data_IF_870598548456
#
_entry.id   IF_870598548456
#
_cell.length_a   1.000
_cell.length_b   1.000
_cell.length_c   1.000
_cell.angle_alpha   90.00
_cell.angle_beta   90.00
_cell.angle_gamma   90.00
#
_symmetry.space_group_name_H-M   'P 1'
#
loop_
_entity.id
_entity.type
_entity.pdbx_description
1 polymer ?
#
# COMPACT_ATOMS: atom_id res chain seq x y z
N UNK A 1 -10.09 -6.16 -21.19
CA UNK A 1 -9.81 -6.19 -19.93
C UNK A 1 -8.44 -5.85 -20.07
N UNK A 2 -7.90 -4.73 -19.38
CA UNK A 2 -6.54 -4.21 -19.41
C UNK A 2 -5.64 -4.98 -18.16
N UNK A 3 -4.52 -6.19 -19.02
CA UNK A 3 -4.20 -7.23 -18.66
C UNK A 3 -3.78 -6.79 -16.75
N UNK A 4 -3.36 -5.96 -16.72
CA UNK A 4 -3.04 -5.67 -15.08
C UNK A 4 -4.40 -4.82 -14.12
N UNK A 5 -5.49 -4.57 -14.79
CA UNK A 5 -6.46 -4.63 -13.60
C UNK A 5 -7.05 -5.90 -12.55
N UNK A 6 -6.90 -5.34 -11.48
CA UNK A 6 -7.06 -6.53 -10.46
C UNK A 6 -9.27 -6.52 -10.09
N UNK A 7 -9.42 -7.38 -10.70
CA UNK A 7 -11.09 -7.69 -10.42
C UNK A 7 -11.20 -8.01 -9.07
N UNK A 8 -12.65 -7.81 -7.97
CA UNK A 8 -12.78 -8.08 -6.91
C UNK A 8 -13.88 -7.49 -7.02
N UNK A 9 -15.11 -8.11 -5.86
CA UNK A 9 -16.66 -7.77 -5.18
C UNK A 9 -17.01 -7.36 -4.37
N UNK A 10 -17.99 -6.37 -4.16
CA UNK A 10 -18.11 -6.23 -2.67
C UNK A 10 -18.08 -6.93 -1.66
N UNK A 11 -17.21 -6.84 -0.37
CA UNK A 11 -16.98 -7.84 0.63
C UNK A 11 -15.58 -8.72 0.52
N UNK A 12 -14.89 -8.81 -0.34
CA UNK A 12 -13.57 -9.10 -0.46
C UNK A 12 -12.33 -8.72 -0.03
N UNK A 13 -11.55 -9.30 0.49
CA UNK A 13 -10.42 -8.39 0.96
C UNK A 13 -9.46 -8.31 0.19
N UNK A 14 -8.95 -7.02 0.03
CA UNK A 14 -8.49 -6.82 -0.82
C UNK A 14 -6.95 -5.94 0.05
N UNK A 15 -5.60 -6.93 -0.52
CA UNK A 15 -4.29 -6.48 0.45
C UNK A 15 -3.94 -5.80 -0.57
N UNK A 16 -3.45 -3.98 -0.15
CA UNK A 16 -3.02 -3.28 -0.56
C UNK A 16 -1.58 -3.65 -0.73
N UNK A 17 -0.82 -3.70 -1.65
CA UNK A 17 0.79 -3.84 -1.98
C UNK A 17 1.37 -2.63 -2.19
N UNK A 18 0.97 -1.20 -2.98
CA UNK A 18 1.89 -0.64 -3.36
C UNK A 18 0.61 1.00 -3.67
N UNK A 19 0.95 2.47 -3.67
CA UNK A 19 -0.04 2.89 -3.92
C UNK A 19 0.93 4.14 -4.49
N UNK A 20 1.15 3.99 -5.63
CA UNK A 20 2.01 4.96 -6.50
C UNK A 20 1.49 6.79 -6.82
N UNK A 21 0.06 6.55 -6.53
CA UNK A 21 -0.99 7.72 -6.63
C UNK A 21 -1.97 7.53 -6.02
N UNK A 22 -3.39 8.77 -5.54
CA UNK A 22 -3.92 8.87 -4.74
C UNK A 22 -5.18 8.16 -5.49
N UNK A 23 -5.50 7.79 -6.76
CA UNK A 23 -6.47 7.00 -7.27
C UNK A 23 -6.15 5.78 -7.63
N UNK A 24 -5.32 4.98 -8.03
CA UNK A 24 -4.60 4.41 -8.89
C UNK A 24 -3.99 3.05 -7.79
N UNK A 25 -4.37 2.48 -7.22
CA UNK A 25 -3.74 1.64 -6.30
C UNK A 25 -3.20 0.25 -6.77
N UNK A 26 -1.82 -0.69 -6.33
CA UNK A 26 -1.73 -1.96 -6.84
C UNK A 26 -2.23 -3.03 -5.47
N UNK A 27 -2.83 -3.68 -5.72
CA UNK A 27 -2.87 -5.28 -4.55
C UNK A 27 -3.15 -6.49 -5.29
N UNK A 28 -3.57 -7.03 -3.92
CA UNK A 28 -4.14 -8.19 -4.56
C UNK A 28 -4.98 -9.09 -3.92
N UNK A 29 -5.69 -10.00 -4.46
CA UNK A 29 -7.38 -10.28 -3.97
C UNK A 29 -7.32 -11.52 -3.91
N UNK A 30 -7.31 -12.62 -3.20
CA UNK A 30 -6.75 -13.66 -3.49
C UNK A 30 -5.68 -14.21 -4.08
N UNK A 31 -5.89 -14.71 -5.40
CA UNK A 31 -4.62 -15.40 -5.99
C UNK A 31 -4.69 -14.37 -7.24
N UNK A 32 -4.83 -13.52 -7.22
CA UNK A 32 -5.16 -12.37 -8.10
C UNK A 32 -4.41 -10.62 -8.00
N UNK A 33 -3.22 -10.60 -8.98
CA UNK A 33 -2.92 -9.25 -8.41
C UNK A 33 -2.85 -8.31 -9.56
N UNK A 34 -3.39 -6.69 -9.12
CA UNK A 34 -3.36 -5.53 -10.18
C UNK A 34 -3.91 -4.51 -9.72
N UNK A 35 -3.98 -3.54 -11.12
CA UNK A 35 -4.59 -2.17 -10.54
C UNK A 35 -6.28 -2.06 -10.06
N UNK A 36 -6.48 -1.08 -9.18
CA UNK A 36 -8.03 -1.02 -8.95
C UNK A 36 -7.66 0.87 -8.61
N UNK A 37 -8.89 1.22 -8.74
CA UNK A 37 -8.99 2.55 -8.14
C UNK A 37 -9.84 2.58 -6.50
N UNK A 38 -8.84 3.48 -5.75
CA UNK A 38 -8.56 3.56 -4.56
C UNK A 38 -9.63 3.43 -3.87
N UNK A 39 -10.81 4.74 -5.00
CA UNK A 39 -12.22 4.70 -3.92
C UNK A 39 -13.15 3.40 -4.29
N UNK A 40 -12.40 2.47 -4.53
CA UNK A 40 -13.24 1.10 -4.45
C UNK A 40 -13.12 0.35 -3.12
N UNK A 41 -12.42 0.54 -2.15
CA UNK A 41 -11.78 -0.58 -1.10
C UNK A 41 -12.32 0.62 0.30
N UNK A 42 -12.56 0.28 1.22
CA UNK A 42 -12.35 0.68 2.49
C UNK A 42 -11.75 -0.37 3.35
N UNK A 43 -10.64 0.70 4.78
CA UNK A 43 -10.03 0.15 5.20
C UNK A 43 -10.73 -0.74 6.37
N UNK A 44 -10.10 -1.80 6.68
CA UNK A 44 -10.88 -3.22 8.11
C UNK A 44 -10.84 -2.55 8.97
N UNK A 45 -9.79 -1.42 9.56
CA UNK A 45 -9.61 -1.26 11.10
C UNK A 45 -10.02 -0.15 11.22
N UNK A 46 -11.24 0.35 12.10
CA UNK A 46 -12.24 1.01 12.25
C UNK A 46 -11.56 3.37 12.66
N UNK A 47 -10.55 2.44 13.60
CA UNK A 47 -9.59 4.09 13.91
C UNK A 47 -8.73 4.66 12.96
N UNK A 48 -8.79 4.76 11.86
CA UNK A 48 -8.42 5.88 10.53
C UNK A 48 -9.66 6.20 9.83
N UNK A 49 -10.80 6.12 10.09
CA UNK A 49 -12.34 6.85 9.07
C UNK A 49 -11.98 7.93 10.00
N UNK A 50 -11.50 8.79 10.74
CA UNK A 50 -11.73 9.84 10.73
C UNK A 50 -10.78 10.76 9.91
N UNK A 51 -9.95 10.41 8.95
CA UNK A 51 -9.40 11.35 7.86
C UNK A 51 -10.24 11.07 6.37
N UNK A 52 -11.41 10.74 6.38
CA UNK A 52 -12.14 10.37 4.59
C UNK A 52 -13.30 11.52 4.95
N UNK A 53 -13.40 12.51 6.17
CA UNK A 53 -14.77 13.11 6.87
C UNK A 53 -14.71 14.45 5.37
N UNK A 54 -13.85 14.60 4.27
CA UNK A 54 -13.61 15.47 3.62
C UNK A 54 -14.75 14.77 2.03
N UNK A 55 -14.85 13.33 2.05
CA UNK A 55 -15.49 13.03 0.48
C UNK A 55 -16.92 12.57 0.55
N UNK A 56 -17.69 12.68 2.01
CA UNK A 56 -19.14 12.52 2.53
C UNK A 56 -19.76 13.71 2.88
N UNK A 57 -20.45 14.28 1.87
CA UNK A 57 -21.80 15.24 2.08
C UNK A 57 -22.48 14.70 2.79
N UNK A 58 -22.61 14.51 4.24
CA UNK A 58 -24.03 14.06 5.22
C UNK A 58 -23.58 14.47 6.56
N UNK A 59 -24.53 15.75 6.97
CA UNK A 59 -24.91 16.09 7.92
C UNK A 59 -24.63 15.04 9.30
N UNK A 60 -23.94 14.78 9.84
CA UNK A 60 -23.79 14.18 11.31
C UNK A 60 -22.28 14.89 11.87
N UNK A 61 -23.10 15.20 13.37
CA UNK A 61 -22.01 16.13 14.33
C UNK A 61 -21.05 15.63 15.37
N UNK A 62 -19.74 15.27 14.95
CA UNK A 62 -18.73 14.68 15.40
C UNK A 62 -17.54 14.26 14.83
N UNK A 63 -17.15 15.37 14.34
CA UNK A 63 -15.65 15.49 14.20
C UNK A 63 -15.28 17.01 14.23
N UNK A 64 -14.92 17.59 15.63
CA UNK A 64 -14.41 18.97 16.01
C UNK A 64 -13.01 18.85 15.66
N UNK A 65 -12.49 19.75 14.43
CA UNK A 65 -11.55 20.49 14.31
C UNK A 65 -10.21 20.23 15.28
N UNK A 66 -8.98 20.67 14.89
CA UNK A 66 -7.73 20.90 14.68
C UNK A 66 -6.71 20.69 13.50
N UNK A 67 -6.59 21.56 12.08
CA UNK A 67 -5.88 21.80 12.01
C UNK A 67 -4.68 21.09 12.06
N UNK A 68 -4.44 20.02 11.10
CA UNK A 68 -3.10 20.02 9.99
C UNK A 68 -3.10 18.67 9.42
N UNK A 69 -2.53 18.73 7.68
CA UNK A 69 -2.58 18.24 6.83
C UNK A 69 -2.09 16.46 7.14
N UNK A 70 -3.21 15.83 7.34
CA UNK A 70 -2.55 14.52 7.18
C UNK A 70 -3.46 13.97 6.12
N UNK A 71 -2.67 13.93 4.97
CA UNK A 71 -2.83 13.29 3.89
C UNK A 71 -2.97 11.90 4.50
N UNK A 72 -3.66 10.89 4.28
CA UNK A 72 -3.64 9.75 4.25
C UNK A 72 -2.82 8.71 3.12
N UNK A 73 -1.65 9.35 3.36
CA UNK A 73 -0.40 8.39 2.66
C UNK A 73 0.08 7.05 2.98
N UNK A 74 -1.17 6.01 2.82
CA UNK A 74 -0.96 4.71 3.21
C UNK A 74 0.06 3.64 1.64
N UNK A 75 1.42 3.07 1.77
CA UNK A 75 1.51 3.36 3.08
C UNK A 75 2.75 4.39 3.60
N UNK A 76 2.63 4.47 4.78
CA UNK A 76 3.40 5.59 5.34
C UNK A 76 4.41 5.87 4.20
N UNK A 77 5.56 7.02 4.42
CA UNK A 77 6.25 7.38 3.71
C UNK A 77 7.35 6.74 4.35
N UNK A 78 7.93 7.05 5.74
CA UNK A 78 8.71 5.83 6.28
C UNK A 78 8.46 4.43 6.32
N UNK A 79 7.29 4.05 6.03
CA UNK A 79 7.17 2.63 5.48
C UNK A 79 8.20 2.08 4.21
N UNK A 80 8.35 2.95 3.35
CA UNK A 80 8.04 2.72 1.91
C UNK A 80 10.26 2.90 1.93
N UNK A 81 10.48 4.16 2.34
CA UNK A 81 12.41 4.04 2.62
C UNK A 81 12.63 2.85 3.85
N UNK A 82 11.85 2.23 4.43
CA UNK A 82 12.23 1.30 5.44
C UNK A 82 12.36 0.08 4.50
N UNK A 83 11.07 -0.08 3.59
CA UNK A 83 11.20 -1.22 2.55
C UNK A 83 11.98 -0.92 1.55
N UNK A 84 12.53 0.19 1.14
CA UNK A 84 13.76 0.37 0.38
C UNK A 84 15.21 -0.34 1.34
N UNK A 85 15.09 0.37 2.21
CA UNK A 85 16.38 0.03 2.92
C UNK A 85 16.88 -1.65 3.04
N UNK A 86 15.57 -2.63 3.43
CA UNK A 86 15.52 -3.55 3.74
C UNK A 86 15.83 -4.59 2.61
N UNK A 87 15.41 -4.17 1.19
CA UNK A 87 15.50 -4.56 0.04
C UNK A 87 16.96 -4.67 -0.45
N UNK A 88 17.12 -3.20 -0.32
CA UNK A 88 18.47 -2.56 -0.90
C UNK A 88 19.90 -3.93 0.29
N UNK A 89 19.71 -4.22 1.24
CA UNK A 89 20.31 -4.80 2.59
C UNK A 89 20.42 -6.40 2.04
N UNK A 90 19.51 -6.66 1.70
CA UNK A 90 19.09 -8.37 1.30
C UNK A 90 19.66 -8.88 -0.67
N UNK A 91 19.59 -7.64 -1.02
CA UNK A 91 20.22 -7.77 -2.16
C UNK A 91 21.76 -7.60 -2.10
N UNK A 92 21.94 -6.83 -1.54
CA UNK A 92 23.45 -6.54 -0.92
C UNK A 92 24.09 -7.84 -0.46
N UNK A 93 24.06 -8.41 0.32
CA UNK A 93 24.45 -9.60 0.97
C UNK A 93 24.41 -10.92 0.25
N UNK A 94 23.15 -10.44 -0.52
CA UNK A 94 23.15 -11.72 -1.67
C UNK A 94 24.15 -11.93 -2.62
N UNK A 95 25.09 -10.76 -2.90
CA UNK A 95 25.35 -10.37 -4.34
C UNK A 95 26.93 -10.89 -3.23
N UNK A 96 27.48 -10.33 -2.11
CA UNK A 96 28.43 -10.67 -1.60
C UNK A 96 28.39 -12.35 -1.36
N UNK A 97 27.34 -13.14 -1.23
CA UNK A 97 27.14 -14.20 -0.62
C UNK A 97 27.80 -15.12 -2.14
N UNK A 98 26.98 -14.84 -2.70
CA UNK A 98 27.48 -15.22 -4.54
C UNK A 98 29.16 -15.25 -4.56
N UNK A 99 29.62 -13.85 -4.48
CA UNK A 99 31.02 -13.72 -4.69
C UNK A 99 31.64 -14.47 -4.03
N UNK A 100 31.70 -14.83 -2.42
CA UNK A 100 32.29 -15.76 -1.82
C UNK A 100 32.27 -17.56 -2.57
N UNK A 101 31.10 -17.53 -2.69
CA UNK A 101 30.69 -18.78 -3.15
C UNK A 101 31.75 -19.25 -4.63
N UNK A 102 31.80 -17.82 -5.42
CA UNK A 102 32.72 -18.10 -6.84
C UNK A 102 34.37 -18.22 -6.04
N UNK A 103 34.47 -17.46 -5.28
CA UNK A 103 36.07 -17.99 -4.43
C UNK A 103 36.25 -18.94 -4.06
N UNK A 104 35.36 -19.80 -3.47
CA UNK A 104 35.74 -20.54 -2.68
C UNK A 104 35.46 -22.60 -3.91
N UNK A 105 35.03 -22.13 -5.07
CA UNK A 105 34.54 -23.27 -6.32
C UNK A 105 35.96 -23.22 -7.07
N UNK A 106 36.65 -21.78 -6.97
CA UNK A 106 37.80 -21.76 -7.90
C UNK A 106 38.89 -22.21 -7.07
#
# INVERSE_FOLDING_TARGET
>A
MLRDELPFSPGDEVAVLDCPSDELWYGICGPRSGYFPAAYIRPKNRDLCCLFSSVCGSDSNYCLINNSSTSCEFPSNEMRKLRKRIIQELVNTEREYVKLLEHLVM
#
